data_IF_249584631739
#
_entry.id   IF_249584631739
#
_cell.length_a   1.000
_cell.length_b   1.000
_cell.length_c   1.000
_cell.angle_alpha   90.00
_cell.angle_beta   90.00
_cell.angle_gamma   90.00
#
_symmetry.space_group_name_H-M   'P 1'
#
loop_
_entity.id
_entity.type
_entity.pdbx_description
1 polymer ?
#
# COMPACT_ATOMS: atom_id res chain seq x y z
N UNK A 1 -56.60 13.30 26.51
CA UNK A 1 -55.78 13.76 24.96
C UNK A 1 -54.68 14.04 25.52
N UNK A 2 -53.53 12.88 25.80
CA UNK A 2 -52.38 13.36 26.63
C UNK A 2 -51.51 13.48 25.30
N UNK A 3 -50.81 15.03 25.60
CA UNK A 3 -50.11 15.05 24.79
C UNK A 3 -48.75 14.12 25.11
N UNK A 4 -48.59 13.84 23.44
CA UNK A 4 -47.32 13.13 23.44
C UNK A 4 -46.15 13.99 23.24
N UNK A 5 -45.21 14.24 24.12
CA UNK A 5 -44.01 14.78 24.03
C UNK A 5 -43.31 13.81 23.35
N UNK A 6 -43.07 14.26 22.45
CA UNK A 6 -41.43 13.27 21.33
C UNK A 6 -40.16 14.00 22.08
N UNK A 7 -39.50 13.26 22.10
CA UNK A 7 -38.02 13.10 22.97
C UNK A 7 -37.19 13.74 21.56
N UNK A 8 -36.31 14.82 21.69
CA UNK A 8 -35.74 14.83 21.19
C UNK A 8 -34.33 13.86 20.39
N UNK A 9 -33.92 13.99 19.45
CA UNK A 9 -33.47 12.90 19.24
C UNK A 9 -32.22 12.99 19.60
N UNK A 10 -31.52 11.99 20.25
CA UNK A 10 -30.03 11.47 21.26
C UNK A 10 -29.06 12.16 19.85
N UNK A 11 -28.40 12.83 20.54
CA UNK A 11 -26.91 13.20 19.81
C UNK A 11 -26.13 12.44 19.79
N UNK A 12 -26.59 11.04 19.52
CA UNK A 12 -25.59 10.18 19.13
C UNK A 12 -24.72 10.12 17.69
N UNK A 13 -23.90 10.73 17.67
CA UNK A 13 -23.04 11.11 16.42
C UNK A 13 -22.92 9.57 15.88
N UNK A 14 -23.46 8.58 14.93
CA UNK A 14 -23.07 7.70 14.14
C UNK A 14 -21.83 7.58 13.96
N UNK A 15 -21.39 6.42 13.83
CA UNK A 15 -19.60 6.68 13.09
C UNK A 15 -19.86 6.97 11.80
N UNK A 16 -20.69 6.47 10.63
CA UNK A 16 -21.39 7.04 10.01
C UNK A 16 -22.17 8.22 9.45
N UNK A 17 -21.95 9.19 10.24
CA UNK A 17 -23.13 10.23 9.91
C UNK A 17 -21.97 11.28 8.85
N UNK A 18 -20.79 10.88 8.90
CA UNK A 18 -20.26 11.70 7.83
C UNK A 18 -19.46 11.21 6.49
N UNK A 19 -20.55 9.69 6.06
CA UNK A 19 -21.12 9.06 4.81
C UNK A 19 -22.39 9.68 4.33
N UNK A 20 -22.97 10.46 5.16
CA UNK A 20 -24.41 10.66 4.70
C UNK A 20 -24.40 12.78 4.06
N UNK A 21 -23.25 13.08 4.42
CA UNK A 21 -23.24 14.88 3.72
C UNK A 21 -21.94 14.89 3.02
N UNK A 22 -22.40 13.86 1.94
CA UNK A 22 -21.91 14.72 0.42
C UNK A 22 -22.14 13.55 -0.43
N UNK A 23 -23.72 14.39 -1.13
CA UNK A 23 -23.61 13.34 -2.42
C UNK A 23 -23.22 14.25 -3.68
N UNK A 24 -21.73 14.21 -3.82
CA UNK A 24 -21.11 14.57 -4.95
C UNK A 24 -19.75 14.16 -4.68
N UNK A 25 -19.23 12.69 -3.72
CA UNK A 25 -18.21 12.77 -3.67
C UNK A 25 -17.91 11.26 -3.40
N UNK A 26 -18.11 9.92 -4.53
CA UNK A 26 -17.20 9.28 -4.51
C UNK A 26 -15.58 9.44 -4.83
N UNK A 27 -15.17 8.99 -4.24
CA UNK A 27 -13.21 9.73 -4.11
C UNK A 27 -12.79 10.23 -5.44
N UNK A 28 -13.11 9.50 -6.48
CA UNK A 28 -12.80 10.15 -7.74
C UNK A 28 -14.22 11.02 -8.66
N UNK A 29 -14.23 11.86 -9.28
CA UNK A 29 -15.21 12.07 -10.12
C UNK A 29 -15.36 11.03 -11.01
N UNK A 30 -16.42 11.75 -11.67
CA UNK A 30 -17.51 10.24 -13.00
C UNK A 30 -16.85 10.23 -14.11
N UNK A 31 -15.42 11.30 -14.10
CA UNK A 31 -14.48 11.14 -14.89
C UNK A 31 -13.15 10.88 -15.26
N UNK A 32 -12.96 10.06 -15.85
CA UNK A 32 -11.81 8.97 -15.81
C UNK A 32 -10.43 10.56 -16.19
N UNK A 33 -10.19 11.39 -15.37
CA UNK A 33 -9.11 11.94 -15.53
C UNK A 33 -8.08 11.92 -15.73
N UNK A 34 -6.84 13.17 -16.61
CA UNK A 34 -5.47 12.02 -15.81
C UNK A 34 -4.94 12.52 -14.09
N UNK A 35 -4.54 11.47 -13.64
CA UNK A 35 -4.47 11.27 -12.26
C UNK A 35 -3.54 12.41 -11.70
N UNK A 36 -2.58 13.11 -12.47
CA UNK A 36 -2.25 14.16 -11.98
C UNK A 36 -2.42 15.65 -12.52
N UNK A 37 -3.83 15.58 -13.11
CA UNK A 37 -4.51 16.66 -13.31
C UNK A 37 -4.29 18.06 -12.49
N UNK A 38 -3.77 18.99 -12.42
CA UNK A 38 -3.22 20.39 -11.43
C UNK A 38 -2.67 19.93 -10.48
N UNK A 39 -1.88 18.71 -10.81
CA UNK A 39 -0.19 19.05 -10.14
C UNK A 39 1.11 19.63 -11.07
N UNK A 40 2.14 20.12 -10.29
CA UNK A 40 3.43 20.15 -11.42
C UNK A 40 3.95 18.85 -11.23
N UNK A 41 3.94 18.96 -12.68
CA UNK A 41 5.20 17.43 -12.95
C UNK A 41 6.13 17.42 -13.50
N UNK A 42 6.91 18.74 -13.05
CA UNK A 42 8.28 19.17 -13.71
C UNK A 42 9.34 18.25 -12.66
N UNK A 43 10.63 17.47 -13.32
CA UNK A 43 11.05 16.82 -12.58
C UNK A 43 12.23 18.26 -11.68
N UNK A 44 12.22 18.28 -10.50
CA UNK A 44 13.06 18.82 -10.07
C UNK A 44 14.68 19.35 -10.27
N UNK A 45 15.18 20.39 -10.39
CA UNK A 45 16.16 20.69 -10.77
C UNK A 45 17.66 19.87 -10.36
N UNK A 46 18.04 19.30 -10.57
CA UNK A 46 19.39 17.98 -10.30
C UNK A 46 18.72 16.86 -9.68
N UNK A 47 17.60 16.50 -10.32
CA UNK A 47 17.21 15.32 -10.20
C UNK A 47 17.32 14.38 -11.19
N UNK A 48 17.54 12.98 -11.13
CA UNK A 48 18.12 12.26 -12.30
C UNK A 48 16.21 11.75 -12.36
N UNK A 49 15.62 11.89 -13.47
CA UNK A 49 14.21 11.22 -13.47
C UNK A 49 14.06 10.01 -13.66
N UNK A 50 15.21 9.05 -14.16
CA UNK A 50 15.44 7.71 -13.95
C UNK A 50 14.30 7.00 -12.92
N UNK A 51 15.85 7.65 -12.05
CA UNK A 51 16.04 7.66 -10.37
C UNK A 51 14.70 7.69 -9.53
N UNK A 52 13.90 9.12 -10.22
CA UNK A 52 12.97 9.65 -9.62
C UNK A 52 11.57 8.37 -9.86
N UNK A 53 11.59 8.09 -11.33
CA UNK A 53 10.81 7.42 -12.23
C UNK A 53 10.70 5.61 -11.52
N UNK A 54 11.84 5.15 -11.16
CA UNK A 54 12.23 3.98 -10.59
C UNK A 54 11.83 4.19 -9.04
N UNK A 55 11.71 5.20 -8.68
CA UNK A 55 11.40 5.32 -7.35
C UNK A 55 9.73 5.47 -6.66
N UNK A 56 9.01 6.08 -7.52
CA UNK A 56 7.68 5.98 -7.89
C UNK A 56 7.47 4.46 -8.26
N UNK A 57 7.88 3.56 -9.09
CA UNK A 57 7.69 2.47 -9.25
C UNK A 57 7.37 1.46 -8.72
N UNK A 58 8.61 1.90 -7.35
CA UNK A 58 9.07 1.01 -6.18
C UNK A 58 7.89 1.47 -5.33
N UNK A 59 7.24 2.38 -5.23
CA UNK A 59 6.12 2.74 -3.79
C UNK A 59 4.78 2.09 -4.74
N UNK A 60 4.75 2.77 -5.95
CA UNK A 60 3.42 2.43 -6.30
C UNK A 60 3.13 0.62 -6.94
N UNK A 61 4.30 -0.20 -6.68
CA UNK A 61 4.10 -1.76 -7.06
C UNK A 61 4.19 -2.05 -5.57
N UNK A 62 4.65 -1.74 -4.53
CA UNK A 62 4.13 -2.04 -3.20
C UNK A 62 2.88 -2.07 -2.46
N UNK A 63 2.14 -0.46 -2.82
CA UNK A 63 0.77 -0.06 -3.05
C UNK A 63 0.15 -1.60 -3.77
N UNK A 64 0.38 -1.13 -4.65
CA UNK A 64 -0.71 -2.21 -5.94
C UNK A 64 -0.53 -3.69 -5.55
N UNK A 65 0.19 -4.43 -5.60
CA UNK A 65 0.27 -6.00 -5.02
C UNK A 65 -0.20 -5.65 -3.86
N UNK A 66 -0.22 -4.98 -2.75
CA UNK A 66 -1.16 -5.20 -1.23
C UNK A 66 -2.32 -5.34 -1.84
N UNK A 67 -2.82 -4.14 -2.62
CA UNK A 67 -4.08 -3.49 -2.89
C UNK A 67 -4.65 -5.03 -3.63
N UNK A 68 -4.20 -5.43 -4.26
CA UNK A 68 -4.56 -6.44 -4.79
C UNK A 68 -4.53 -8.04 -4.28
N UNK A 69 -4.14 -8.46 -2.90
CA UNK A 69 -3.94 -9.07 -2.27
C UNK A 69 -5.16 -8.67 -1.22
N UNK A 70 -5.40 -7.53 -0.92
CA UNK A 70 -6.09 -7.32 -0.02
C UNK A 70 -7.97 -7.11 -0.30
N UNK A 71 -8.00 -7.00 -2.17
CA UNK A 71 -9.51 -7.68 -2.70
C UNK A 71 -9.51 -8.64 -2.58
N UNK A 72 -8.71 -9.81 -2.49
CA UNK A 72 -9.09 -11.24 -2.44
C UNK A 72 -9.70 -11.64 -1.28
N UNK A 73 -9.74 -10.37 0.15
CA UNK A 73 -10.52 -10.54 1.09
C UNK A 73 -12.16 -10.58 0.93
N UNK A 74 -12.36 -9.95 -0.56
CA UNK A 74 -13.58 -9.23 -0.55
C UNK A 74 -14.74 -10.84 -0.48
N UNK A 75 -16.23 -10.89 0.00
CA UNK A 75 -16.64 -11.47 0.50
C UNK A 75 -16.36 -12.94 1.05
N UNK A 76 -14.76 -12.77 1.73
CA UNK A 76 -14.30 -13.73 2.53
C UNK A 76 -13.63 -13.44 3.98
N UNK A 77 -13.71 -12.31 4.12
CA UNK A 77 -13.66 -11.71 5.49
C UNK A 77 -14.09 -12.16 6.77
N UNK A 78 -13.89 -12.43 7.99
CA UNK A 78 -14.37 -13.04 9.18
C UNK A 78 -16.65 -12.38 9.54
N UNK A 79 -16.47 -10.78 9.21
CA UNK A 79 -17.40 -10.07 8.79
C UNK A 79 -17.52 -9.62 8.25
N UNK A 80 -18.71 -8.64 8.09
CA UNK A 80 -19.03 -7.75 6.92
C UNK A 80 -18.06 -6.24 7.12
N UNK A 81 -17.98 -5.99 8.37
CA UNK A 81 -17.46 -4.93 8.82
C UNK A 81 -15.75 -5.07 8.47
N UNK A 82 -15.12 -6.01 8.66
CA UNK A 82 -13.98 -6.53 7.90
C UNK A 82 -13.46 -6.49 6.75
N UNK A 83 -15.01 -6.95 6.06
CA UNK A 83 -14.50 -6.80 4.40
C UNK A 83 -14.83 -5.69 3.90
N UNK A 84 -15.58 -4.58 4.58
CA UNK A 84 -15.53 -2.94 4.31
C UNK A 84 -14.50 -2.69 4.14
N UNK A 85 -13.76 -2.83 5.70
CA UNK A 85 -12.42 -2.20 6.58
C UNK A 85 -11.50 -2.37 5.19
N UNK A 86 -11.14 -3.84 5.17
CA UNK A 86 -10.29 -4.33 4.22
C UNK A 86 -10.25 -3.80 2.66
N UNK A 87 -11.82 -3.72 1.77
CA UNK A 87 -12.03 -3.26 0.85
C UNK A 87 -11.40 -1.81 0.91
N UNK A 88 -11.98 -1.30 2.09
CA UNK A 88 -11.26 0.54 1.72
C UNK A 88 -9.69 0.65 1.68
N UNK A 89 -9.16 -0.18 2.87
CA UNK A 89 -7.34 -0.59 2.41
C UNK A 89 -6.86 -0.74 1.24
N UNK A 90 -7.98 -1.37 0.68
CA UNK A 90 -7.40 -1.70 -1.15
C UNK A 90 -7.73 -0.86 -1.67
N UNK A 91 -9.08 -0.32 -1.64
CA UNK A 91 -9.20 1.35 -2.23
C UNK A 91 -8.24 1.92 -2.53
N UNK A 92 -7.90 2.33 -1.14
CA UNK A 92 -6.70 4.03 -0.79
C UNK A 92 -5.48 3.51 -1.38
N UNK A 93 -5.06 2.28 -0.99
CA UNK A 93 -4.21 1.69 -1.52
C UNK A 93 -3.55 1.64 -3.45
N UNK A 94 -4.57 1.37 -3.93
CA UNK A 94 -5.02 1.08 -5.36
C UNK A 94 -5.31 2.73 -5.91
N UNK A 95 -5.83 3.84 -5.44
CA UNK A 95 -5.33 5.07 -5.63
C UNK A 95 -4.16 6.09 -5.47
N UNK A 96 -3.04 5.29 -4.71
CA UNK A 96 -1.79 5.43 -4.39
C UNK A 96 -1.43 5.13 -5.13
N UNK A 97 -1.75 3.63 -5.49
CA UNK A 97 -0.44 2.94 -7.14
C UNK A 97 -0.95 3.67 -8.32
N UNK A 98 -1.47 4.31 -8.74
CA UNK A 98 -2.63 4.50 -9.77
C UNK A 98 -1.70 5.99 -9.82
N UNK A 99 -1.52 7.04 -9.11
CA UNK A 99 -0.42 7.91 -8.90
C UNK A 99 0.78 8.07 -8.93
N UNK A 100 1.21 7.19 -8.15
CA UNK A 100 2.85 6.68 -8.37
C UNK A 100 3.23 6.38 -9.78
N UNK A 101 2.34 5.32 -9.94
CA UNK A 101 2.71 4.82 -11.28
C UNK A 101 2.55 5.58 -12.50
N UNK A 102 1.46 6.60 -12.81
CA UNK A 102 1.38 8.18 -13.53
C UNK A 102 2.62 8.48 -13.04
N UNK A 103 3.04 8.76 -12.06
CA UNK A 103 4.56 9.94 -12.00
C UNK A 103 5.46 9.28 -12.26
N UNK A 104 5.85 7.77 -12.12
CA UNK A 104 6.69 7.12 -13.03
C UNK A 104 7.06 7.62 -14.34
N UNK A 105 5.62 6.58 -15.22
CA UNK A 105 5.49 7.05 -16.48
C UNK A 105 5.83 8.80 -17.19
N UNK A 106 5.35 9.45 -16.50
CA UNK A 106 5.82 10.95 -16.50
C UNK A 106 7.34 11.29 -16.21
N UNK A 107 8.17 10.88 -15.57
CA UNK A 107 9.13 10.78 -15.28
C UNK A 107 10.47 10.23 -16.32
N UNK A 108 10.06 9.06 -16.80
CA UNK A 108 10.65 8.67 -17.54
C UNK A 108 9.93 7.53 -18.44
N UNK A 109 9.33 8.11 -19.54
CA UNK A 109 8.33 7.71 -20.47
C UNK A 109 9.17 5.91 -21.59
N UNK A 110 10.61 6.19 -21.48
CA UNK A 110 11.22 4.84 -21.62
C UNK A 110 10.75 3.57 -20.85
N UNK A 111 10.44 3.76 -19.68
CA UNK A 111 10.24 2.74 -18.69
C UNK A 111 8.47 1.91 -18.98
N UNK A 112 7.85 2.56 -19.52
CA UNK A 112 6.05 2.34 -20.37
C UNK A 112 6.20 0.97 -21.25
N UNK A 113 5.95 -0.18 -20.95
CA UNK A 113 5.81 -1.34 -21.78
C UNK A 113 5.23 -1.03 -23.18
N UNK A 114 6.04 -0.90 -24.25
CA UNK A 114 5.35 -0.87 -25.35
C UNK A 114 4.08 -1.70 -25.83
N UNK A 115 3.28 -1.35 -26.51
CA UNK A 115 1.90 -1.89 -26.88
C UNK A 115 1.84 -2.03 -28.22
N UNK A 116 0.91 -2.49 -29.44
CA UNK A 116 0.14 -2.25 -30.44
C UNK A 116 0.68 -0.33 -30.61
N UNK A 117 0.96 -0.16 -31.65
CA UNK A 117 0.83 1.54 -32.31
C UNK A 117 -1.40 1.93 -32.38
N UNK A 118 -1.12 2.84 -31.81
CA UNK A 118 -2.34 3.47 -31.38
C UNK A 118 -3.60 2.67 -30.49
N UNK A 119 -3.07 2.10 -29.33
CA UNK A 119 -3.56 1.35 -28.21
C UNK A 119 -4.24 2.29 -27.35
N UNK A 120 -4.73 2.69 -26.63
CA UNK A 120 -5.65 3.68 -25.56
C UNK A 120 -5.22 3.11 -24.61
N UNK A 121 -4.59 2.00 -24.23
CA UNK A 121 -4.22 1.48 -22.85
C UNK A 121 -3.76 2.95 -21.99
N UNK A 122 -3.93 3.69 -20.67
CA UNK A 122 -3.16 4.61 -20.20
C UNK A 122 -1.54 3.90 -19.77
N UNK A 123 -1.18 4.96 -19.76
CA UNK A 123 0.67 4.68 -19.19
C UNK A 123 0.91 3.99 -17.81
N UNK A 124 -0.07 4.53 -16.71
CA UNK A 124 -0.26 3.83 -15.66
C UNK A 124 -1.04 2.30 -15.54
N UNK A 125 -1.98 1.86 -16.60
CA UNK A 125 -2.34 0.43 -16.56
C UNK A 125 -1.33 -0.09 -17.65
N UNK A 126 -0.72 0.26 -18.94
CA UNK A 126 0.67 -0.38 -19.07
C UNK A 126 1.45 -0.94 -18.36
N UNK A 127 2.44 0.10 -16.96
CA UNK A 127 2.77 -0.40 -15.99
C UNK A 127 2.32 -1.45 -15.41
N UNK A 128 1.38 -1.45 -14.68
CA UNK A 128 0.33 -2.45 -13.98
C UNK A 128 0.32 -3.90 -14.85
N UNK A 129 -0.42 -3.33 -16.10
CA UNK A 129 -0.81 -5.05 -16.75
C UNK A 129 0.32 -5.83 -17.60
N UNK A 130 1.39 -4.83 -18.13
CA UNK A 130 1.90 -5.23 -18.96
C UNK A 130 3.34 -5.78 -18.89
N UNK A 131 3.93 -5.23 -17.34
CA UNK A 131 4.92 -5.58 -16.55
C UNK A 131 5.18 -7.52 -16.34
N UNK A 132 6.40 -7.64 -16.28
CA UNK A 132 6.13 -9.51 -15.95
C UNK A 132 7.02 -9.42 -14.21
N UNK A 133 7.16 -10.20 -13.97
CA UNK A 133 7.72 -10.45 -12.81
C UNK A 133 8.97 -9.60 -11.89
N UNK A 134 10.20 -9.88 -12.96
CA UNK A 134 11.58 -9.52 -13.20
C UNK A 134 11.27 -7.95 -13.09
N UNK A 135 9.96 -7.35 -13.73
CA UNK A 135 10.16 -5.89 -13.84
C UNK A 135 9.12 -5.62 -12.76
N UNK A 136 8.45 -5.91 -12.01
CA UNK A 136 8.34 -5.44 -10.21
C UNK A 136 8.87 -5.09 -9.28
N UNK A 137 8.78 -4.13 -8.70
CA UNK A 137 9.72 -3.42 -7.68
C UNK A 137 8.72 -3.76 -6.18
N UNK A 138 7.97 -4.19 -6.04
CA UNK A 138 7.17 -4.41 -4.68
C UNK A 138 8.97 -4.99 -3.51
N UNK A 139 8.38 -4.81 -2.43
CA UNK A 139 9.00 -5.28 -1.52
C UNK A 139 8.43 -6.53 -0.95
N UNK A 140 8.99 -7.82 -0.79
CA UNK A 140 8.72 -8.65 -0.83
C UNK A 140 7.57 -9.96 0.06
N UNK A 141 7.41 -8.13 1.09
CA UNK A 141 6.02 -8.25 2.46
C UNK A 141 4.92 -8.40 1.95
N UNK A 142 4.41 -7.57 0.85
CA UNK A 142 3.33 -7.32 -0.21
C UNK A 142 2.99 -7.92 -0.80
N UNK A 143 3.26 -9.16 -1.50
CA UNK A 143 3.01 -10.07 -2.31
C UNK A 143 2.53 -11.72 -1.73
N UNK A 144 2.98 -12.18 -0.35
CA UNK A 144 2.49 -13.09 0.26
C UNK A 144 1.32 -13.23 0.40
N UNK A 145 0.49 -14.92 0.04
CA UNK A 145 -1.01 -15.50 0.40
C UNK A 145 -1.49 -14.97 1.44
N UNK A 146 -2.82 -14.03 1.50
CA UNK A 146 -3.52 -13.39 2.58
C UNK A 146 -3.11 -14.38 3.99
N UNK A 147 -3.19 -15.74 3.34
CA UNK A 147 -3.32 -17.02 5.09
C UNK A 147 -4.44 -16.71 5.51
N UNK A 148 -4.64 -16.49 6.82
CA UNK A 148 -5.67 -16.40 7.57
C UNK A 148 -5.93 -14.88 7.90
N UNK A 149 -7.09 -14.28 8.92
CA UNK A 149 -6.96 -13.27 9.22
C UNK A 149 -6.41 -12.40 10.50
N UNK A 150 -5.33 -13.23 10.88
CA UNK A 150 -4.37 -12.87 12.12
C UNK A 150 -2.92 -12.23 10.96
N UNK A 151 -2.47 -13.38 10.36
CA UNK A 151 -1.62 -12.76 9.40
C UNK A 151 -1.99 -12.10 8.30
N UNK A 152 -3.07 -11.63 8.04
CA UNK A 152 -3.12 -10.64 7.02
C UNK A 152 -3.12 -9.40 8.06
N UNK A 153 -3.59 -9.29 9.25
CA UNK A 153 -3.77 -8.14 10.46
C UNK A 153 -1.42 -7.83 10.59
N UNK A 154 -0.94 -8.67 10.73
CA UNK A 154 -0.02 -9.06 11.21
C UNK A 154 0.98 -8.18 9.61
N UNK A 155 0.77 -8.36 8.78
CA UNK A 155 0.97 -7.85 7.37
C UNK A 155 0.59 -6.58 7.28
N UNK A 156 -0.50 -6.39 7.57
CA UNK A 156 -1.09 -4.94 7.27
C UNK A 156 -0.43 -3.50 8.13
N UNK A 157 0.25 -4.50 9.97
CA UNK A 157 0.58 -3.55 10.40
C UNK A 157 1.87 -3.01 10.50
N UNK A 158 2.48 -3.93 10.01
CA UNK A 158 3.69 -3.80 9.25
C UNK A 158 4.37 -2.99 8.41
N UNK A 159 3.49 -3.19 7.47
CA UNK A 159 3.60 -2.70 6.15
C UNK A 159 2.93 -1.23 5.95
N UNK A 160 1.81 -0.85 7.12
CA UNK A 160 0.95 0.67 7.08
C UNK A 160 2.28 1.10 8.33
N UNK A 161 2.37 0.97 8.81
CA UNK A 161 3.68 1.41 10.12
C UNK A 161 4.61 1.73 9.05
N UNK A 162 5.26 1.40 8.49
CA UNK A 162 6.94 1.40 8.07
C UNK A 162 6.47 2.55 6.88
N UNK A 163 5.62 2.45 5.72
CA UNK A 163 4.85 3.37 4.67
C UNK A 163 4.89 4.53 5.37
N UNK A 164 4.13 4.22 6.70
CA UNK A 164 3.60 5.80 7.19
C UNK A 164 4.77 6.99 7.86
N UNK A 165 5.62 5.91 8.10
CA UNK A 165 6.65 6.95 8.39
C UNK A 165 7.80 7.28 7.29
N UNK A 166 7.80 6.35 5.96
CA UNK A 166 8.32 6.90 5.01
C UNK A 166 7.26 7.97 4.06
N UNK A 167 5.92 8.05 4.12
CA UNK A 167 5.18 9.09 3.38
C UNK A 167 5.09 10.03 4.71
N UNK A 168 5.62 10.04 5.79
CA UNK A 168 5.34 11.41 6.57
C UNK A 168 6.61 12.03 6.06
N UNK A 169 7.51 11.57 6.06
CA UNK A 169 8.79 12.27 5.33
C UNK A 169 8.43 12.62 4.10
N UNK A 170 8.25 12.12 3.01
CA UNK A 170 8.03 11.99 1.37
C UNK A 170 7.05 13.08 1.58
N UNK A 171 6.16 13.39 2.51
CA UNK A 171 5.32 14.92 2.35
C UNK A 171 5.69 16.11 1.93
N UNK A 172 7.17 16.32 2.65
CA UNK A 172 8.12 17.03 2.54
C UNK A 172 9.42 17.02 1.05
N UNK A 173 8.62 15.93 0.35
CA UNK A 173 9.64 15.91 -0.70
C UNK A 173 9.90 17.30 -1.87
N UNK A 174 10.76 17.26 -2.50
CA UNK A 174 10.91 18.60 -3.18
C UNK A 174 9.86 18.27 -4.67
N UNK A 175 9.84 16.92 -5.29
CA UNK A 175 9.02 16.54 -6.12
C UNK A 175 7.06 16.93 -5.56
N UNK A 176 6.55 17.90 -6.49
CA UNK A 176 5.37 17.81 -6.10
C UNK A 176 4.38 17.01 -5.79
N UNK A 177 4.41 15.96 -6.79
CA UNK A 177 3.44 15.06 -7.01
C UNK A 177 4.03 13.81 -5.78
N UNK A 178 4.78 13.45 -5.51
CA UNK A 178 5.41 12.80 -4.69
C UNK A 178 5.12 13.33 -3.18
N UNK A 179 5.00 14.25 -2.71
CA UNK A 179 4.51 15.53 -1.58
C UNK A 179 3.19 15.28 -1.25
N UNK A 180 2.77 15.55 -2.40
CA UNK A 180 0.90 15.76 -2.62
C UNK A 180 0.19 14.35 -2.47
N UNK A 181 0.77 13.11 -3.04
CA UNK A 181 0.67 11.90 -2.96
C UNK A 181 0.98 11.56 -1.42
N UNK A 182 1.81 11.82 -0.82
CA UNK A 182 2.61 11.12 0.33
C UNK A 182 1.45 12.11 1.51
N UNK A 183 1.33 13.32 1.25
CA UNK A 183 0.03 13.94 2.23
C UNK A 183 -1.12 13.81 2.11
N UNK A 184 -1.45 13.02 1.30
CA UNK A 184 -2.89 12.41 1.37
C UNK A 184 -2.65 10.84 2.05
N UNK A 185 -1.89 10.32 1.70
CA UNK A 185 -1.86 8.57 1.66
C UNK A 185 -1.47 8.63 3.03
N UNK A 186 -0.34 9.97 3.66
CA UNK A 186 -0.18 9.80 5.56
C UNK A 186 -1.53 9.39 6.24
N UNK A 187 -2.40 10.15 5.82
CA UNK A 187 -3.62 9.99 6.58
C UNK A 187 -4.51 8.57 6.30
N UNK A 188 -4.53 7.98 5.11
CA UNK A 188 -4.73 6.50 4.70
C UNK A 188 -3.71 5.97 5.36
N UNK A 189 -2.93 5.73 5.51
CA UNK A 189 -2.11 4.98 5.81
C UNK A 189 -2.29 4.77 7.74
N UNK A 190 -2.34 5.92 8.36
CA UNK A 190 -2.24 6.78 9.57
C UNK A 190 -4.01 5.24 10.12
N UNK A 191 -5.13 5.53 9.44
CA UNK A 191 -6.36 4.86 9.03
C UNK A 191 -6.03 2.57 8.99
N UNK A 192 -4.81 2.65 8.50
CA UNK A 192 -4.58 1.33 8.01
C UNK A 192 -3.66 0.79 9.22
N UNK A 193 -2.70 1.23 9.33
CA UNK A 193 -1.95 0.86 10.65
C UNK A 193 -2.74 0.63 11.98
N UNK A 194 -3.49 2.17 12.58
CA UNK A 194 -4.72 2.18 13.67
C UNK A 194 -5.85 0.70 13.76
N UNK A 195 -6.05 0.80 12.52
CA UNK A 195 -7.25 -0.65 12.14
C UNK A 195 -6.59 -1.78 12.38
N UNK A 196 -4.85 -2.13 11.99
CA UNK A 196 -4.33 -3.14 12.37
C UNK A 196 -3.76 -3.58 13.79
N UNK A 197 -3.72 -2.36 13.71
CA UNK A 197 -3.33 -2.19 15.54
C UNK A 197 -3.91 -2.39 16.63
N UNK A 198 -5.40 -2.13 16.28
CA UNK A 198 -6.68 -2.58 17.25
C UNK A 198 -6.58 -3.94 16.85
N UNK A 199 -6.62 -5.04 15.73
CA UNK A 199 -6.89 -6.08 15.65
C UNK A 199 -5.68 -7.08 16.28
N UNK A 200 -4.72 -6.51 15.76
CA UNK A 200 -3.51 -7.46 16.75
C UNK A 200 -3.39 -7.56 17.74
N UNK A 201 -4.47 -6.25 18.82
CA UNK A 201 -4.18 -6.34 20.23
C UNK A 201 -5.72 -6.91 20.79
N UNK A 202 -6.35 -7.33 19.58
CA UNK A 202 -7.87 -7.95 20.10
C UNK A 202 -7.71 -9.19 19.96
N UNK A 203 -6.75 -9.71 18.82
CA UNK A 203 -6.45 -11.11 18.24
C UNK A 203 -5.49 -11.75 19.60
N UNK A 204 -4.29 -11.19 19.94
CA UNK A 204 -3.19 -11.07 21.30
C UNK A 204 -4.44 -11.79 22.65
N UNK A 205 -4.89 -10.95 22.85
CA UNK A 205 -5.40 -10.72 24.04
C UNK A 205 -7.18 -11.49 24.12
N UNK A 206 -7.98 -12.24 23.06
CA UNK A 206 -8.83 -12.98 22.46
C UNK A 206 -8.72 -13.91 23.43
N UNK A 207 -8.61 -14.94 22.59
CA UNK A 207 -8.81 -16.18 23.16
C UNK A 207 -7.55 -16.97 22.70
N UNK A 208 -6.99 -18.56 23.21
CA UNK A 208 -5.76 -18.43 23.07
C UNK A 208 -5.66 -19.16 21.59
N UNK A 209 -6.61 -19.55 21.02
CA UNK A 209 -7.02 -19.80 19.24
C UNK A 209 -6.69 -18.53 18.66
N UNK A 210 -7.20 -17.98 19.00
CA UNK A 210 -6.80 -16.09 18.32
C UNK A 210 -5.43 -15.86 18.60
N UNK A 211 -4.47 -15.96 19.56
CA UNK A 211 -2.96 -15.62 20.02
C UNK A 211 -2.44 -16.39 19.38
N UNK A 212 -2.76 -17.90 19.43
CA UNK A 212 -1.80 -18.72 18.72
C UNK A 212 -2.18 -18.79 17.16
N UNK A 213 -2.95 -18.02 15.94
CA UNK A 213 -3.09 -17.29 14.99
C UNK A 213 -2.23 -16.68 14.77
N UNK A 214 -2.29 -15.66 15.83
CA UNK A 214 -2.02 -14.18 15.76
C UNK A 214 -0.04 -14.64 15.79
N UNK A 215 0.55 -15.18 16.54
CA UNK A 215 1.72 -15.63 16.93
C UNK A 215 2.51 -16.13 15.35
N UNK A 216 1.32 -17.18 14.96
CA UNK A 216 2.17 -18.00 13.75
C UNK A 216 2.16 -16.55 12.72
N UNK A 217 0.74 -16.30 12.46
CA UNK A 217 0.81 -14.89 11.30
C UNK A 217 1.94 -14.31 11.44
N UNK A 218 2.27 -13.73 12.53
CA UNK A 218 3.68 -12.94 12.67
C UNK A 218 4.33 -13.29 12.15
N UNK A 219 4.81 -14.64 12.72
CA UNK A 219 5.80 -15.75 12.72
C UNK A 219 6.21 -15.70 11.13
N UNK A 220 5.20 -15.86 10.29
CA UNK A 220 5.38 -16.05 9.02
C UNK A 220 5.74 -14.72 8.44
N UNK A 221 5.48 -13.51 8.42
CA UNK A 221 5.56 -12.51 8.00
C UNK A 221 7.07 -11.92 8.20
N UNK A 222 7.27 -11.69 9.48
CA UNK A 222 8.30 -11.12 10.36
C UNK A 222 9.91 -11.75 9.88
N UNK A 223 10.18 -12.91 8.99
CA UNK A 223 11.63 -12.72 7.95
C UNK A 223 11.58 -11.72 6.84
N UNK A 224 10.21 -11.29 6.00
CA UNK A 224 10.05 -10.14 5.45
C UNK A 224 10.25 -8.62 5.84
N UNK A 225 10.18 -8.49 7.48
CA UNK A 225 10.28 -6.92 8.08
C UNK A 225 11.87 -6.43 7.67
N UNK A 226 13.07 -6.91 7.96
CA UNK A 226 14.10 -5.92 7.56
C UNK A 226 14.48 -5.81 6.12
N UNK A 227 13.52 -6.33 5.00
CA UNK A 227 13.82 -5.54 4.05
C UNK A 227 13.43 -4.66 3.51
N UNK A 228 12.03 -4.44 4.38
CA UNK A 228 11.61 -3.07 4.62
C UNK A 228 12.59 -1.80 4.96
N UNK A 229 13.37 -1.92 5.38
CA UNK A 229 14.62 -1.06 6.01
C UNK A 229 16.39 -0.90 4.94
N UNK A 230 15.96 -2.00 4.03
CA UNK A 230 17.04 -2.01 3.21
C UNK A 230 17.29 -0.93 2.58
N UNK A 231 18.95 0.22 2.05
CA UNK A 231 18.35 0.93 1.37
C UNK A 231 19.05 0.60 0.14
N UNK A 232 17.69 0.52 -0.81
CA UNK A 232 18.49 0.16 -2.40
C UNK A 232 19.12 1.50 -3.15
N UNK A 233 20.07 1.10 -3.79
CA UNK A 233 20.99 2.09 -4.70
C UNK A 233 19.61 3.66 -5.47
N UNK A 234 18.79 3.08 -5.48
CA UNK A 234 17.58 4.12 -6.06
C UNK A 234 16.96 4.77 -4.65
N UNK A 235 16.94 4.11 -3.93
CA UNK A 235 16.17 4.88 -3.06
C UNK A 235 17.02 5.95 -1.90
N UNK A 236 18.49 5.76 -2.09
CA UNK A 236 20.18 6.58 -1.71
C UNK A 236 19.92 7.48 -3.00
N UNK A 237 19.86 7.43 -3.81
CA UNK A 237 19.93 8.44 -5.15
C UNK A 237 19.00 9.43 -4.54
N UNK A 238 17.56 9.09 -5.10
CA UNK A 238 16.60 10.22 -4.88
C UNK A 238 16.20 10.60 -3.28
N UNK A 239 17.14 9.92 -2.18
CA UNK A 239 17.01 10.86 -0.99
C UNK A 239 18.06 11.73 -1.25
N UNK A 240 19.53 11.89 -1.23
CA UNK A 240 20.42 12.38 -1.58
C UNK A 240 19.62 13.67 -2.17
N UNK A 241 19.18 13.85 -3.70
CA UNK A 241 18.52 14.38 -4.19
C UNK A 241 17.30 15.13 -3.29
N UNK A 242 16.74 15.21 -2.10
CA UNK A 242 15.42 15.34 -1.37
C UNK A 242 14.50 15.25 -2.57
N UNK A 243 14.22 13.98 -2.64
CA UNK A 243 12.76 13.67 -3.30
C UNK A 243 12.35 12.60 -2.81
N UNK A 244 12.81 12.00 -1.98
CA UNK A 244 12.63 10.40 -1.72
C UNK A 244 13.66 10.07 -0.28
N UNK A 245 12.91 9.45 -0.24
CA UNK A 245 13.66 8.72 1.63
C UNK A 245 14.05 7.64 1.54
N UNK A 246 15.12 7.51 2.42
CA UNK A 246 15.89 6.33 3.02
C UNK A 246 15.14 5.62 3.56
N UNK A 247 14.79 4.55 3.36
CA UNK A 247 14.05 3.27 4.60
C UNK A 247 14.57 3.27 5.56
N UNK A 248 15.78 3.07 5.86
CA UNK A 248 16.52 3.06 6.77
C UNK A 248 16.75 4.31 7.61
N UNK A 249 16.28 5.22 7.33
CA UNK A 249 16.55 6.45 8.63
C UNK A 249 14.98 6.36 9.38
N UNK A 250 14.15 5.71 8.77
CA UNK A 250 12.64 5.19 9.45
C UNK A 250 12.82 4.32 10.22
N UNK A 251 13.83 3.43 10.63
CA UNK A 251 13.67 1.76 11.42
C UNK A 251 13.73 2.39 12.78
N UNK A 252 14.40 3.27 13.42
CA UNK A 252 14.67 3.81 14.79
C UNK A 252 12.80 4.32 15.42
N UNK A 253 11.80 5.04 14.40
CA UNK A 253 10.47 5.44 14.82
C UNK A 253 9.96 4.81 14.55
N UNK A 254 9.93 3.72 13.61
CA UNK A 254 8.96 2.66 13.05
C UNK A 254 9.21 1.56 14.30
N UNK A 255 10.35 0.99 14.46
CA UNK A 255 10.60 0.00 15.62
C UNK A 255 9.71 0.44 17.36
N UNK A 256 9.71 1.73 17.54
CA UNK A 256 9.29 2.46 18.44
C UNK A 256 8.14 1.56 18.61
N UNK A 257 7.15 2.03 17.67
CA UNK A 257 5.86 1.80 17.09
C UNK A 257 5.28 -0.07 17.54
N UNK A 258 6.14 -0.44 16.47
CA UNK A 258 6.12 -1.80 16.72
C UNK A 258 6.25 -2.50 18.26
N UNK A 259 7.28 -2.12 18.99
CA UNK A 259 7.41 -2.38 20.30
C UNK A 259 6.41 -2.23 21.37
N UNK A 260 6.07 -0.77 21.08
CA UNK A 260 4.12 -0.66 21.39
C UNK A 260 3.73 -1.28 21.46
N UNK A 261 3.13 -1.65 20.02
CA UNK A 261 1.76 -3.04 19.89
C UNK A 261 2.07 -3.88 20.53
N UNK A 262 3.44 -4.72 20.21
CA UNK A 262 4.08 -6.50 20.62
C UNK A 262 3.93 -5.92 22.47
N UNK A 263 4.23 -4.74 23.18
CA UNK A 263 3.83 -4.26 24.54
C UNK A 263 2.33 -4.68 25.24
N UNK A 264 1.55 -3.77 24.59
CA UNK A 264 0.45 -3.55 24.39
C UNK A 264 -0.32 -5.34 24.37
N UNK A 265 -0.12 -5.95 23.58
CA UNK A 265 -0.64 -7.17 23.14
C UNK A 265 -0.06 -8.40 23.86
N UNK A 266 1.35 -7.99 24.15
CA UNK A 266 1.85 -9.02 25.01
C UNK A 266 2.52 -10.41 24.34
N UNK A 267 2.54 -10.05 22.97
CA UNK A 267 3.17 -11.23 22.08
C UNK A 267 5.03 -10.80 22.09
N UNK A 268 5.62 -11.41 21.97
CA UNK A 268 6.58 -11.72 22.17
C UNK A 268 7.60 -11.45 21.14
N UNK A 269 8.89 -10.31 20.42
CA UNK A 269 9.14 -10.24 19.52
C UNK A 269 9.43 -11.54 18.49
N UNK A 270 9.51 -12.09 17.56
CA UNK A 270 10.06 -12.91 16.88
C UNK A 270 11.45 -13.04 16.88
N UNK A 271 12.02 -13.97 17.01
CA UNK A 271 13.41 -14.36 17.02
C UNK A 271 13.77 -14.50 15.41
N UNK A 272 13.12 -14.83 14.43
CA UNK A 272 13.39 -15.42 13.20
C UNK A 272 14.48 -13.96 12.51
N UNK A 273 15.17 -14.56 11.68
CA UNK A 273 16.35 -13.65 11.47
C UNK A 273 15.24 -13.69 9.87
N UNK A 274 15.97 -12.90 9.01
CA UNK A 274 15.48 -11.95 7.61
C UNK A 274 15.63 -13.15 6.58
N UNK A 275 14.60 -13.30 5.71
CA UNK A 275 14.32 -13.73 4.25
C UNK A 275 15.68 -13.45 3.61
N UNK A 276 16.75 -14.11 3.46
CA UNK A 276 17.41 -13.74 2.31
C UNK A 276 16.83 -14.14 0.83
N UNK A 277 17.58 -12.90 0.20
CA UNK A 277 17.39 -12.47 -1.21
C UNK A 277 18.44 -14.27 -1.73
N UNK A 278 17.94 -14.20 -3.27
CA UNK A 278 18.26 -15.15 -4.25
C UNK A 278 19.38 -14.51 -5.35
N UNK A 279 20.55 -15.00 -4.59
CA UNK A 279 21.74 -14.26 -5.15
C UNK A 279 22.13 -12.65 -4.53
N UNK A 280 21.57 -12.74 -3.42
CA UNK A 280 21.68 -10.90 -2.56
C UNK A 280 19.59 -10.05 -3.16
N UNK A 281 19.76 -10.85 -4.00
CA UNK A 281 18.13 -10.15 -5.12
C UNK A 281 17.28 -10.10 -3.96
N UNK A 282 16.32 -8.93 -3.82
CA UNK A 282 15.14 -8.97 -2.82
C UNK A 282 13.92 -8.26 -4.20
N UNK A 283 13.17 -7.70 -3.86
CA UNK A 283 11.89 -7.32 -3.92
C UNK A 283 12.34 -6.35 -5.27
N UNK A 284 12.67 -5.20 -4.25
CA UNK A 284 13.59 -3.57 -4.95
C UNK A 284 14.45 -4.69 -6.35
N UNK A 285 15.16 -5.52 -6.33
CA UNK A 285 16.00 -5.98 -7.69
C UNK A 285 15.33 -6.81 -8.58
N UNK A 286 13.60 -6.92 -8.40
CA UNK A 286 12.92 -7.75 -9.18
C UNK A 286 13.20 -9.44 -8.97
N UNK A 287 13.44 -9.40 -7.85
CA UNK A 287 14.19 -10.77 -6.90
C UNK A 287 13.09 -11.17 -5.88
N UNK A 288 11.85 -11.43 -6.45
CA UNK A 288 10.20 -11.94 -5.77
C UNK A 288 10.42 -13.66 -5.45
N UNK A 289 9.35 -13.87 -4.33
CA UNK A 289 8.74 -15.06 -4.51
C UNK A 289 8.32 -15.72 -5.24
N UNK A 290 8.07 -16.91 -5.13
CA UNK A 290 6.99 -17.91 -6.44
C UNK A 290 5.58 -17.00 -6.48
N UNK A 291 5.14 -16.33 -5.30
CA UNK A 291 3.72 -15.51 -4.84
C UNK A 291 3.56 -14.80 -6.09
N UNK A 292 4.54 -13.95 -6.43
CA UNK A 292 4.04 -12.11 -7.47
C UNK A 292 3.67 -13.02 -8.36
N UNK A 293 4.48 -13.69 -9.30
CA UNK A 293 4.29 -14.79 -10.69
C UNK A 293 2.41 -15.17 -10.52
N UNK A 294 1.96 -15.57 -9.56
CA UNK A 294 0.53 -16.47 -9.32
C UNK A 294 -0.39 -14.67 -9.25
N UNK A 295 -0.01 -13.89 -8.58
CA UNK A 295 -0.85 -12.24 -8.47
C UNK A 295 -0.94 -11.94 -9.92
N UNK A 296 0.31 -11.84 -10.18
CA UNK A 296 0.55 -10.96 -11.80
C UNK A 296 -0.68 -11.97 -12.50
N UNK A 297 -0.51 -13.12 -12.49
CA UNK A 297 -1.54 -13.77 -13.61
C UNK A 297 -2.69 -13.49 -13.67
N UNK A 298 -3.45 -13.51 -12.55
CA UNK A 298 -4.80 -13.08 -12.24
C UNK A 298 -5.01 -11.71 -12.56
N UNK A 299 -4.43 -10.50 -11.72
CA UNK A 299 -4.18 -9.61 -12.23
C UNK A 299 -4.31 -8.80 -13.49
N UNK A 300 -3.51 -9.72 -14.48
CA UNK A 300 -3.05 -8.90 -16.04
C UNK A 300 -3.56 -9.81 -16.89
N UNK A 301 -4.76 -10.73 -16.96
CA UNK A 301 -5.13 -11.56 -17.83
C UNK A 301 -5.96 -11.25 -18.72
N UNK A 302 -7.06 -10.49 -18.40
CA UNK A 302 -7.78 -9.72 -19.10
C UNK A 302 -7.15 -8.33 -20.19
N UNK A 303 -6.35 -7.75 -19.44
CA UNK A 303 -5.37 -6.61 -20.24
C UNK A 303 -4.46 -7.15 -20.88
N UNK A 304 -3.90 -8.57 -20.46
CA UNK A 304 -2.95 -9.45 -21.71
C UNK A 304 -3.67 -9.95 -23.02
N UNK A 305 -4.74 -10.57 -23.22
CA UNK A 305 -5.86 -10.97 -23.96
C UNK A 305 -6.19 -9.58 -24.66
N UNK A 306 -6.32 -8.68 -24.33
CA UNK A 306 -6.99 -7.55 -24.99
C UNK A 306 -5.93 -6.04 -24.86
N UNK A 307 -4.82 -6.19 -25.35
CA UNK A 307 -4.00 -5.17 -25.58
C UNK A 307 -4.25 -3.67 -26.22
N UNK A 308 -5.74 -3.88 -26.69
CA UNK A 308 -5.86 -2.46 -27.67
C UNK A 308 -7.74 -2.07 -26.84
N UNK A 309 -7.90 -2.98 -25.82
CA UNK A 309 -9.21 -2.36 -24.85
C UNK A 309 -9.08 -1.15 -24.21
N UNK A 310 -10.21 -0.60 -24.16
CA UNK A 310 -10.41 0.55 -23.26
C UNK A 310 -11.61 -0.01 -21.79
N UNK A 311 -11.46 0.45 -21.31
CA UNK A 311 -12.29 0.24 -20.10
C UNK A 311 -12.82 1.48 -19.20
#
# INVERSE_FOLDING_TARGET
>A
MSDVQTHEPDDHESAYSGLLVNDAHWAFGTDFEDPLAGVDTTVPDGVDAKALAAYCLMLGDDALVLSQRLAEWCSNAPDLEEDIALANIALDLLGQARLLLARAAAADPDLVPALPEGSPVPDEDRLAFFRNDAQFRNVRLTELPNGDFAETIARVLLFSTWRLAVFERLSHSRDAVLAAVAAKGAKELTYHRDFAGRWFVTLARGTEESRRRLVHGLGEIWPLWPELFETHDVEHVVAKAGVGVDPAEVAAEVEVVIEQVLAASGVDRPQRGGLAGVQGRKGRDGGHTEHLSRVLTEMQVTARAHPQGQW
#
